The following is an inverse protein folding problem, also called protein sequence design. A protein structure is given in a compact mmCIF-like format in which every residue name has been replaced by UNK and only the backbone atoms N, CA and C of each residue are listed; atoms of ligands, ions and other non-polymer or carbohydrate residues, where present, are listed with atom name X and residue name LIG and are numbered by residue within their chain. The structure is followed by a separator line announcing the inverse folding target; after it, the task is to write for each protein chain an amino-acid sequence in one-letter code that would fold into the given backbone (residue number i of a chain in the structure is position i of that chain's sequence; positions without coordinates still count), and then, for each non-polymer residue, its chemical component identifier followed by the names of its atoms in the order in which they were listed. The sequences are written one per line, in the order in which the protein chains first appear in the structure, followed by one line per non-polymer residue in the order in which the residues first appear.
data_IF_220571545077
#
_entry.id   IF_220571545077
#
_cell.length_a   1.000
_cell.length_b   1.000
_cell.length_c   1.000
_cell.angle_alpha   90.00
_cell.angle_beta   90.00
_cell.angle_gamma   90.00
#
_symmetry.space_group_name_H-M   'P 1'
#
loop_
_entity.id
_entity.type
_entity.pdbx_description
1 polymer ?
#
# COMPACT_ATOMS: atom_id res chain seq x y z
N UNK A 1 8.93 11.55 6.72
CA UNK A 1 8.70 11.45 5.96
C UNK A 1 8.64 12.46 4.80
N UNK A 2 9.64 13.73 5.13
CA UNK A 2 10.41 14.52 4.07
C UNK A 2 11.60 13.29 3.39
N UNK A 3 12.23 12.74 4.38
CA UNK A 3 13.32 11.49 4.22
C UNK A 3 13.04 10.67 3.32
N UNK A 4 11.72 9.96 3.30
CA UNK A 4 11.48 8.96 3.03
C UNK A 4 11.06 9.52 0.95
N UNK A 5 10.56 10.89 1.16
CA UNK A 5 9.88 11.44 -0.39
C UNK A 5 11.17 11.56 -1.33
N UNK A 6 12.15 12.30 -0.63
CA UNK A 6 13.69 12.24 -1.42
C UNK A 6 13.85 10.87 -2.17
N UNK A 7 13.67 9.94 -1.34
CA UNK A 7 13.90 8.27 -2.19
C UNK A 7 13.00 7.94 -3.21
N UNK A 8 11.90 8.45 -3.11
CA UNK A 8 10.88 7.98 -4.38
C UNK A 8 11.47 8.46 -5.46
N UNK A 9 10.85 7.26 -6.69
CA UNK A 9 11.42 7.74 -7.64
C UNK A 9 10.18 6.96 -8.25
N UNK A 10 9.81 7.92 -9.97
CA UNK A 10 9.05 7.92 -10.95
C UNK A 10 8.52 6.44 -11.35
N UNK A 11 9.76 5.30 -10.87
CA UNK A 11 9.08 3.72 -10.92
C UNK A 11 8.54 3.26 -10.02
N UNK A 12 8.75 3.82 -8.37
CA UNK A 12 7.55 3.45 -7.28
C UNK A 12 6.51 3.67 -7.05
N UNK A 13 5.74 2.95 -6.43
CA UNK A 13 4.26 3.48 -6.12
C UNK A 13 4.24 3.50 -5.07
N UNK A 14 2.91 4.46 -4.66
CA UNK A 14 2.81 4.58 -3.02
C UNK A 14 1.06 4.45 -2.79
N UNK A 15 0.99 3.48 -1.91
CA UNK A 15 -0.51 3.06 -1.67
C UNK A 15 -0.75 4.16 -0.31
N UNK A 16 -2.03 4.38 -0.53
CA UNK A 16 -2.69 5.40 0.65
C UNK A 16 -3.57 4.95 0.88
N UNK A 17 -4.12 4.58 2.52
CA UNK A 17 -5.30 4.43 3.21
C UNK A 17 -5.81 5.89 3.36
N UNK A 18 -7.06 6.45 2.64
CA UNK A 18 -7.50 7.14 2.78
C UNK A 18 -9.13 7.78 2.89
N UNK A 19 -9.53 7.61 4.83
CA UNK A 19 -10.75 6.99 5.15
C UNK A 19 -10.93 8.51 5.62
N UNK A 20 -12.32 8.74 5.30
CA UNK A 20 -13.34 10.08 6.13
C UNK A 20 -12.98 11.35 5.81
N UNK A 21 -11.87 11.58 5.38
CA UNK A 21 -11.03 12.38 4.78
C UNK A 21 -9.86 12.44 4.35
N UNK A 22 -9.35 13.45 3.75
CA UNK A 22 -7.66 13.79 3.14
C UNK A 22 -7.22 14.32 4.57
N UNK A 23 -5.79 13.66 5.09
CA UNK A 23 -4.76 14.08 6.24
C UNK A 23 -3.84 15.19 5.37
N UNK A 24 -3.54 16.42 5.69
CA UNK A 24 -2.61 17.55 4.96
C UNK A 24 -1.39 16.06 4.45
N UNK A 25 -0.67 15.41 5.57
CA UNK A 25 0.41 14.91 5.05
C UNK A 25 -0.09 14.32 3.66
N UNK A 26 -0.98 13.52 3.32
CA UNK A 26 -1.41 12.32 2.35
C UNK A 26 -1.52 13.56 0.85
N UNK A 27 -2.38 14.54 1.28
CA UNK A 27 -2.40 15.95 0.36
C UNK A 27 -0.94 15.99 -0.16
N UNK A 28 -0.08 16.48 0.55
CA UNK A 28 1.49 16.52 0.35
C UNK A 28 2.06 15.71 -0.66
N UNK A 29 1.91 14.50 -0.19
CA UNK A 29 2.37 12.75 -0.86
C UNK A 29 1.62 12.96 -2.18
N UNK A 30 0.77 13.12 -2.76
CA UNK A 30 -0.18 13.50 -3.77
C UNK A 30 0.67 14.48 -4.46
N UNK A 31 0.35 15.36 -4.04
CA UNK A 31 1.14 16.58 -4.87
C UNK A 31 2.44 16.32 -5.25
N UNK A 32 3.54 15.64 -4.39
CA UNK A 32 4.48 15.33 -4.73
C UNK A 32 4.94 14.27 -5.48
N UNK A 33 3.41 13.67 -5.30
CA UNK A 33 4.03 12.51 -6.98
C UNK A 33 3.37 13.10 -8.56
N UNK A 34 2.68 14.52 -8.29
CA UNK A 34 2.20 14.67 -9.53
C UNK A 34 3.88 15.31 -10.08
N UNK A 35 4.76 15.73 -8.90
CA UNK A 35 6.13 16.56 -9.62
C UNK A 35 7.22 15.40 -9.73
N UNK A 36 6.96 14.59 -9.10
CA UNK A 36 7.72 13.14 -9.26
C UNK A 36 7.63 12.24 -10.42
N UNK A 37 6.82 11.94 -10.60
CA UNK A 37 6.08 11.12 -11.82
C UNK A 37 5.67 9.72 -10.86
N UNK A 38 5.85 9.57 -9.96
CA UNK A 38 5.39 8.15 -9.48
C UNK A 38 4.03 7.90 -8.81
N UNK A 39 3.90 6.23 -9.50
CA UNK A 39 2.15 5.99 -9.25
C UNK A 39 1.71 6.32 -8.15
N UNK A 40 0.60 6.61 -7.96
CA UNK A 40 0.01 6.58 -6.54
C UNK A 40 -1.68 5.80 -6.69
N UNK A 41 -1.77 5.13 -5.77
CA UNK A 41 -3.24 3.83 -5.02
C UNK A 41 -3.41 4.53 -3.94
N UNK A 42 -4.75 5.31 -4.21
CA UNK A 42 -5.22 5.09 -2.86
C UNK A 42 -6.56 4.33 -2.61
N UNK A 43 -6.65 3.58 -1.34
CA UNK A 43 -7.57 3.12 -0.62
C UNK A 43 -8.61 3.82 -0.24
N UNK A 44 -10.12 3.79 0.03
CA UNK A 44 -10.67 5.09 0.71
C UNK A 44 -12.15 4.29 0.66
N UNK A 45 -12.98 5.09 1.62
CA UNK A 45 -14.21 4.22 1.97
C UNK A 45 -15.06 5.89 1.42
N UNK A 46 -14.47 6.72 0.67
CA UNK A 46 -15.30 7.60 -0.61
C UNK A 46 -15.52 7.79 -1.45
N UNK A 47 -16.36 7.71 -2.13
CA UNK A 47 -16.95 7.69 -3.59
C UNK A 47 -17.03 9.01 -4.21
N UNK A 48 -17.33 10.28 -3.19
CA UNK A 48 -17.36 11.47 -4.05
C UNK A 48 -16.21 12.59 -3.77
N UNK A 49 -15.38 11.95 -3.12
CA UNK A 49 -13.64 12.75 -2.53
C UNK A 49 -13.31 13.18 -3.87
N UNK A 50 -12.71 14.71 -3.37
CA UNK A 50 -11.36 14.82 -4.33
C UNK A 50 -10.20 14.02 -4.59
N UNK A 51 -10.21 12.79 -4.27
CA UNK A 51 -9.25 12.23 -4.39
C UNK A 51 -8.94 11.70 -5.93
N UNK A 52 -10.06 11.49 -6.65
CA UNK A 52 -9.95 10.60 -8.25
C UNK A 52 -8.86 12.59 -8.67
N UNK A 53 -9.30 13.14 -8.16
CA UNK A 53 -8.09 14.11 -9.13
C UNK A 53 -6.92 14.60 -8.35
N UNK A 54 -6.39 13.41 -7.64
CA UNK A 54 -5.41 13.83 -6.91
C UNK A 54 -4.48 12.44 -7.41
N UNK A 55 -4.90 11.25 -7.50
CA UNK A 55 -4.37 10.28 -7.17
C UNK A 55 -4.71 9.46 -8.63
N UNK A 56 -3.57 8.28 -9.19
CA UNK A 56 -4.00 7.82 -10.32
C UNK A 56 -5.03 6.33 -10.27
N UNK A 57 -5.22 5.33 -8.84
CA UNK A 57 -5.91 4.78 -9.30
C UNK A 57 -6.66 4.75 -7.44
N UNK A 58 -7.73 5.06 -7.70
CA UNK A 58 -8.56 4.53 -6.43
C UNK A 58 -9.03 3.73 -6.52
N UNK A 59 -9.42 2.67 -5.23
CA UNK A 59 -9.86 1.75 -4.57
C UNK A 59 -10.87 2.23 -3.48
N UNK A 60 -11.89 2.10 -4.28
CA UNK A 60 -13.09 1.65 -2.99
C UNK A 60 -13.10 0.92 -1.71
N UNK A 61 -13.24 0.95 -0.98
CA UNK A 61 -13.61 0.03 0.30
C UNK A 61 -14.73 0.60 1.28
N UNK A 62 -16.25 -0.03 1.23
CA UNK A 62 -17.17 0.08 2.03
C UNK A 62 -16.69 -0.37 3.99
N UNK A 63 -16.91 0.92 4.39
CA UNK A 63 -16.59 0.06 5.83
C UNK A 63 -17.44 0.36 6.65
N UNK A 64 -18.81 0.97 6.28
CA UNK A 64 -19.96 1.17 7.28
C UNK A 64 -20.01 2.55 7.24
N UNK A 65 -21.12 2.98 7.75
CA UNK A 65 -21.94 4.64 7.60
C UNK A 65 -21.10 5.89 8.48
N UNK A 66 -21.18 6.79 8.75
CA UNK A 66 -21.00 8.01 9.54
C UNK A 66 -20.88 7.29 11.02
N UNK A 67 -21.88 6.59 11.47
CA UNK A 67 -22.55 6.39 13.17
C UNK A 67 -22.23 4.73 13.63
N UNK A 68 -21.40 4.12 12.38
CA UNK A 68 -20.90 2.55 12.31
C UNK A 68 -19.91 2.12 12.95
N UNK A 69 -19.99 0.97 12.94
CA UNK A 69 -18.06 0.67 13.00
C UNK A 69 -17.60 0.75 12.19
N UNK A 70 -16.24 1.37 11.73
CA UNK A 70 -15.16 1.61 10.69
C UNK A 70 -14.80 0.18 10.15
N UNK A 71 -15.48 -0.79 9.98
CA UNK A 71 -14.54 -2.14 9.42
C UNK A 71 -13.14 -2.39 8.72
N UNK A 72 -12.52 -2.70 8.93
CA UNK A 72 -11.07 -2.94 8.28
C UNK A 72 -11.21 -3.99 7.12
N UNK A 73 -12.44 -4.88 7.10
CA UNK A 73 -12.45 -6.57 6.66
C UNK A 73 -12.33 -5.60 5.08
N UNK A 74 -12.78 -4.86 4.25
CA UNK A 74 -13.20 -4.49 3.45
C UNK A 74 -11.56 -3.97 2.32
N UNK A 75 -11.14 -2.91 3.62
CA UNK A 75 -9.62 -2.51 3.35
C UNK A 75 -8.89 -3.66 3.07
N UNK A 76 -8.44 -4.29 4.57
CA UNK A 76 -8.03 -5.66 4.14
C UNK A 76 -7.64 -6.43 3.02
N UNK A 77 -9.02 -6.97 2.57
CA UNK A 77 -9.08 -7.86 1.56
C UNK A 77 -8.65 -6.88 0.11
N UNK A 78 -8.93 -5.72 0.14
CA UNK A 78 -7.96 -5.14 -1.03
C UNK A 78 -6.61 -5.27 -1.20
N UNK A 79 -6.18 -5.24 -0.11
CA UNK A 79 -4.69 -5.07 0.17
C UNK A 79 -4.24 -7.03 0.06
N UNK A 80 -5.03 -7.68 0.38
CA UNK A 80 -4.95 -8.98 0.21
C UNK A 80 -4.73 -9.57 -0.74
N UNK A 81 -5.80 -9.43 -1.74
CA UNK A 81 -6.04 -9.37 -3.04
C UNK A 81 -4.60 -8.55 -3.73
N UNK A 82 -4.18 -7.41 -3.61
CA UNK A 82 -3.19 -6.81 -4.17
C UNK A 82 -1.84 -7.59 -3.90
N UNK A 83 -1.39 -8.11 -3.03
CA UNK A 83 -0.03 -9.32 -2.18
C UNK A 83 -0.21 -10.36 -3.20
N UNK A 84 -1.74 -11.11 -3.45
CA UNK A 84 -1.81 -12.49 -3.86
C UNK A 84 -1.58 -12.15 -5.71
N UNK A 85 -1.84 -11.21 -6.50
CA UNK A 85 -1.90 -11.21 -7.61
C UNK A 85 -0.94 -10.82 -7.88
N UNK A 86 0.45 -10.06 -6.98
CA UNK A 86 1.81 -9.43 -7.24
C UNK A 86 2.40 -11.01 -6.84
N UNK A 87 2.25 -11.39 -6.25
CA UNK A 87 2.85 -13.00 -5.46
C UNK A 87 2.57 -14.01 -6.68
N UNK A 88 1.63 -13.57 -7.82
CA UNK A 88 1.58 -14.60 -8.76
C UNK A 88 2.30 -14.27 -9.54
N UNK A 89 2.82 -12.68 -10.30
CA UNK A 89 3.35 -12.77 -11.25
C UNK A 89 4.50 -13.29 -11.84
N UNK A 90 5.51 -13.63 -10.99
CA UNK A 90 6.72 -14.42 -10.36
C UNK A 90 6.48 -15.55 -9.51
N UNK A 91 5.07 -16.25 -10.00
CA UNK A 91 5.65 -17.48 -8.47
C UNK A 91 6.04 -18.15 -8.00
N UNK A 92 6.95 -18.83 -9.44
CA UNK A 92 8.32 -19.63 -9.30
C UNK A 92 9.31 -19.07 -8.52
N UNK A 93 9.53 -17.83 -8.99
CA UNK A 93 10.84 -16.57 -8.24
C UNK A 93 10.40 -16.98 -6.77
N UNK A 94 8.88 -15.94 -6.63
CA UNK A 94 9.06 -15.45 -5.02
C UNK A 94 9.28 -16.83 -4.24
N UNK A 95 8.20 -18.37 -4.93
CA UNK A 95 8.77 -19.58 -3.95
C UNK A 95 10.24 -19.58 -3.66
N UNK A 96 10.95 -19.63 -4.62
CA UNK A 96 12.70 -19.95 -4.33
C UNK A 96 13.01 -18.61 -3.71
N UNK A 97 12.85 -17.53 -3.59
CA UNK A 97 12.93 -16.55 -2.48
C UNK A 97 12.87 -16.88 -1.15
N UNK A 98 11.13 -17.41 -1.34
CA UNK A 98 10.88 -17.65 0.47
C UNK A 98 12.12 -19.49 0.83
N UNK A 99 11.97 -19.84 -0.20
CA UNK A 99 12.88 -21.04 0.19
C UNK A 99 14.34 -20.93 0.68
N UNK A 100 14.78 -20.29 -0.09
CA UNK A 100 15.95 -19.16 0.36
C UNK A 100 16.16 -18.72 1.50
N UNK A 101 14.94 -17.71 1.95
CA UNK A 101 14.88 -16.98 3.31
C UNK A 101 14.57 -17.86 4.48
N UNK A 102 13.74 -19.14 3.80
CA UNK A 102 13.96 -20.21 4.98
C UNK A 102 15.16 -20.79 6.06
N UNK A 103 15.88 -21.34 4.00
CA UNK A 103 17.01 -21.74 4.49
C UNK A 103 18.11 -20.93 5.26
N UNK A 104 18.18 -19.27 5.00
CA UNK A 104 18.77 -18.66 5.68
C UNK A 104 18.44 -18.41 7.62
N UNK A 105 17.13 -18.67 7.53
CA UNK A 105 16.69 -18.12 8.87
C UNK A 105 17.47 -19.57 9.58
N UNK A 106 16.60 -20.62 9.38
CA UNK A 106 17.20 -22.01 10.00
C UNK A 106 18.90 -21.99 10.24
N UNK A 107 19.61 -21.79 9.36
CA UNK A 107 21.20 -21.71 9.20
C UNK A 107 21.83 -20.76 10.23
N UNK A 108 21.02 -19.48 10.13
CA UNK A 108 20.97 -18.69 11.72
C UNK A 108 20.85 -18.63 13.04
N UNK A 109 19.89 -19.90 13.12
CA UNK A 109 19.17 -19.39 14.09
C UNK A 109 19.40 -19.92 15.23
N UNK A 110 21.09 -20.04 15.70
CA UNK A 110 21.37 -19.69 16.90
C UNK A 110 22.10 -18.95 17.42
N UNK A 111 22.58 -18.01 15.96
CA UNK A 111 23.34 -16.48 16.01
C UNK A 111 22.39 -15.71 16.54
N UNK A 112 21.23 -15.63 16.04
CA UNK A 112 20.75 -14.21 16.01
C UNK A 112 19.52 -14.84 16.98
N UNK A 113 18.75 -13.32 18.14
CA UNK A 113 18.05 -13.80 18.71
C UNK A 113 16.67 -13.54 18.02
N UNK A 114 15.59 -14.03 18.18
CA UNK A 114 14.55 -14.52 18.14
C UNK A 114 13.38 -13.13 17.38
#
# INVERSE_FOLDING_TARGET
MFEDLLHITKDDVVVLFAFVRILPEAKVILEHAKRVGFQTIIITDQLVSNFANFADIVLFASRGEMWEFHSMVAPTFLIENLIITIGMKNKNANLQRLELLSGLRKQYAEDLPR
#
